data_IF_208353254924
#
_entry.id   IF_208353254924
#
_cell.length_a   1.000
_cell.length_b   1.000
_cell.length_c   1.000
_cell.angle_alpha   90.00
_cell.angle_beta   90.00
_cell.angle_gamma   90.00
#
_symmetry.space_group_name_H-M   'P 1'
#
loop_
_entity.id
_entity.type
_entity.pdbx_description
1 polymer ?
#
# COMPACT_ATOMS: atom_id res chain seq x y z
N UNK A 1 7.49 -0.03 -19.44
CA UNK A 1 5.58 -0.14 -18.37
C UNK A 1 5.22 -1.40 -17.23
N UNK A 2 5.83 -2.66 -18.14
CA UNK A 2 5.68 -3.87 -16.70
C UNK A 2 6.79 -3.35 -15.96
N UNK A 3 7.89 -3.18 -15.91
CA UNK A 3 9.23 -2.70 -14.81
C UNK A 3 8.62 -1.81 -13.83
N UNK A 4 8.04 -0.91 -14.14
CA UNK A 4 7.65 -0.01 -12.86
C UNK A 4 6.56 -0.11 -12.37
N UNK A 5 5.30 -1.28 -12.54
CA UNK A 5 4.44 -1.92 -11.89
C UNK A 5 5.27 -2.54 -10.41
N UNK A 6 5.87 -3.15 -10.81
CA UNK A 6 6.49 -4.72 -9.95
C UNK A 6 7.39 -3.74 -8.99
N UNK A 7 7.94 -2.66 -9.28
CA UNK A 7 9.09 -1.66 -8.46
C UNK A 7 7.97 -1.31 -7.58
N UNK A 8 7.13 0.07 -8.16
CA UNK A 8 5.59 0.24 -7.15
C UNK A 8 5.29 -0.63 -6.47
N UNK A 9 4.50 -1.83 -6.67
CA UNK A 9 4.11 -3.17 -6.11
C UNK A 9 5.09 -3.14 -4.61
N UNK A 10 6.16 -3.68 -4.96
CA UNK A 10 7.19 -3.99 -3.92
C UNK A 10 7.52 -2.91 -2.82
N UNK A 11 7.44 -1.50 -3.51
CA UNK A 11 7.47 -0.25 -2.59
C UNK A 11 6.58 -0.05 -1.24
N UNK A 12 5.23 -0.14 -2.03
CA UNK A 12 3.90 -0.01 -0.84
C UNK A 12 3.74 -1.44 0.32
N UNK A 13 4.49 -1.86 -0.40
CA UNK A 13 4.62 -3.81 0.66
C UNK A 13 5.79 -3.56 1.06
N UNK A 14 6.63 -3.30 1.11
CA UNK A 14 7.77 -2.28 1.88
C UNK A 14 7.48 -1.71 3.22
N UNK A 15 6.47 -0.37 2.66
CA UNK A 15 6.08 0.33 3.73
C UNK A 15 5.26 0.10 4.52
N UNK A 16 4.48 -1.24 3.63
CA UNK A 16 3.62 -1.31 4.92
C UNK A 16 4.41 -2.46 5.60
N UNK A 17 5.06 -3.39 5.82
CA UNK A 17 6.02 -4.31 6.39
C UNK A 17 6.37 -3.61 7.40
N UNK A 18 6.90 -2.10 6.81
CA UNK A 18 8.06 -1.39 7.59
C UNK A 18 6.74 -0.62 9.27
N UNK A 19 5.90 -0.79 8.31
CA UNK A 19 4.61 -0.15 9.34
C UNK A 19 4.29 -1.11 10.22
N UNK A 20 4.10 -2.29 10.15
CA UNK A 20 3.91 -3.52 10.99
C UNK A 20 4.94 -3.62 12.24
N UNK A 21 5.96 -3.88 11.52
CA UNK A 21 7.59 -3.87 12.35
C UNK A 21 7.46 -2.34 13.50
N UNK A 22 7.50 -1.10 13.00
CA UNK A 22 7.63 0.32 14.05
C UNK A 22 6.39 -0.20 14.78
N UNK A 23 4.96 -0.81 14.82
CA UNK A 23 3.99 -1.07 15.30
C UNK A 23 4.21 -1.81 16.41
N UNK A 24 5.22 -2.95 16.07
CA UNK A 24 5.40 -4.64 17.03
C UNK A 24 6.80 -3.43 18.09
N UNK A 25 7.36 -2.53 17.68
CA UNK A 25 8.18 -2.05 18.48
C UNK A 25 7.79 -0.76 19.16
N UNK A 26 6.69 -0.04 18.97
CA UNK A 26 5.96 0.61 19.77
C UNK A 26 6.24 2.32 19.38
N UNK A 27 6.84 2.26 18.58
CA UNK A 27 7.05 3.31 17.38
C UNK A 27 6.00 3.56 16.74
N UNK A 28 4.64 4.06 17.40
CA UNK A 28 3.69 4.68 16.34
C UNK A 28 3.76 5.79 15.33
N UNK A 29 5.54 6.67 15.29
CA UNK A 29 5.45 7.83 15.15
C UNK A 29 6.27 7.45 13.24
N UNK A 30 7.00 6.21 13.18
CA UNK A 30 7.31 5.59 12.23
C UNK A 30 6.41 4.70 11.59
N UNK A 31 5.59 3.99 12.52
CA UNK A 31 4.10 3.15 11.28
C UNK A 31 3.20 3.69 11.08
N UNK A 32 2.81 5.21 11.70
CA UNK A 32 1.96 5.52 11.29
C UNK A 32 2.61 6.36 9.63
N UNK A 33 3.25 6.71 9.96
CA UNK A 33 4.04 7.44 8.67
C UNK A 33 4.18 6.68 7.42
N UNK A 34 4.39 5.22 7.60
CA UNK A 34 5.38 4.17 6.68
C UNK A 34 3.84 3.63 5.95
N UNK A 35 3.16 4.07 6.53
CA UNK A 35 1.50 3.68 6.51
C UNK A 35 0.31 4.54 5.76
N UNK A 36 0.83 5.63 6.37
CA UNK A 36 0.39 6.79 5.02
C UNK A 36 0.82 6.90 3.67
N UNK A 37 2.52 6.35 3.78
CA UNK A 37 2.93 6.63 2.39
C UNK A 37 2.91 5.26 1.40
N UNK A 38 2.75 4.27 1.91
CA UNK A 38 1.98 3.31 1.72
C UNK A 38 0.67 3.38 1.36
N UNK A 39 -0.37 3.85 1.75
CA UNK A 39 -1.71 4.34 1.13
C UNK A 39 -1.49 4.91 -0.32
N UNK A 40 -0.98 6.02 0.10
CA UNK A 40 -0.16 7.15 -1.14
C UNK A 40 -0.33 6.30 -2.15
N UNK A 41 0.78 5.43 -2.50
CA UNK A 41 1.43 4.80 -3.88
C UNK A 41 0.34 3.76 -3.88
N UNK A 42 -0.76 3.42 -3.26
CA UNK A 42 -1.94 3.02 -3.36
C UNK A 42 -3.05 3.60 -4.06
N UNK A 43 -3.46 4.71 -3.73
CA UNK A 43 -4.28 5.46 -4.30
C UNK A 43 -3.79 5.91 -5.85
N UNK A 44 -2.66 6.16 -5.55
CA UNK A 44 -1.85 6.78 -6.87
C UNK A 44 -2.14 5.56 -8.05
N UNK A 45 -2.14 4.25 -7.61
CA UNK A 45 -2.27 3.19 -8.49
C UNK A 45 -3.49 3.28 -8.77
N UNK A 46 -4.73 3.31 -7.75
CA UNK A 46 -5.88 3.20 -8.11
C UNK A 46 -6.55 4.23 -8.79
N UNK A 47 -6.07 5.61 -9.28
CA UNK A 47 -5.90 6.73 -9.93
C UNK A 47 -5.80 6.10 -11.41
N UNK A 48 -4.72 5.99 -11.08
CA UNK A 48 -4.52 5.17 -12.73
C UNK A 48 -4.86 4.35 -13.27
N UNK A 49 -5.50 3.59 -12.64
CA UNK A 49 -7.12 2.42 -13.36
C UNK A 49 -7.89 2.82 -13.66
N UNK A 50 -7.88 3.40 -15.26
CA UNK A 50 -8.91 3.57 -15.59
C UNK A 50 -10.42 2.43 -16.02
N UNK A 51 -9.77 1.21 -15.58
CA UNK A 51 -11.04 0.33 -15.47
C UNK A 51 -11.58 -0.15 -14.34
N UNK A 52 -12.88 -0.12 -14.48
CA UNK A 52 -13.25 0.03 -12.69
C UNK A 52 -13.56 -1.30 -12.10
N UNK A 53 -13.22 -2.37 -12.87
CA UNK A 53 -13.45 -4.00 -12.56
C UNK A 53 -11.78 -4.50 -11.72
N UNK A 54 -10.90 -3.88 -12.91
CA UNK A 54 -9.76 -4.07 -12.30
C UNK A 54 -9.50 -3.01 -10.74
N UNK A 55 -10.08 -1.72 -10.85
CA UNK A 55 -9.66 -0.96 -9.72
C UNK A 55 -10.15 -1.62 -8.46
N UNK A 56 -11.69 -2.49 -8.76
CA UNK A 56 -12.39 -2.91 -7.39
C UNK A 56 -11.50 -4.64 -7.14
N UNK A 57 -11.20 -5.15 -8.24
CA UNK A 57 -10.31 -5.95 -8.10
C UNK A 57 -8.85 -6.21 -7.27
N UNK A 58 -8.21 -5.00 -7.68
CA UNK A 58 -7.17 -4.45 -6.94
C UNK A 58 -7.55 -3.81 -5.52
N UNK A 59 -8.28 -3.36 -5.03
CA UNK A 59 -8.63 -3.20 -3.94
C UNK A 59 -8.76 -3.93 -3.13
N UNK A 60 -9.22 -5.07 -3.70
CA UNK A 60 -9.91 -6.13 -3.12
C UNK A 60 -9.06 -7.34 -2.68
N UNK A 61 -7.82 -7.07 -3.10
CA UNK A 61 -6.26 -7.58 -2.51
C UNK A 61 -6.53 -8.10 -1.11
N UNK A 62 -5.93 -8.92 -0.64
CA UNK A 62 -5.80 -8.65 1.23
C UNK A 62 -4.81 -7.98 1.40
N UNK A 63 -3.94 -7.23 0.96
CA UNK A 63 -2.59 -6.68 1.12
C UNK A 63 -3.25 -5.02 1.34
N UNK A 64 -4.14 -4.84 0.07
CA UNK A 64 -4.62 -3.30 -0.01
C UNK A 64 -5.21 -3.25 1.52
N UNK A 65 -6.40 -4.25 2.08
CA UNK A 65 -7.63 -4.35 2.62
C UNK A 65 -7.08 -4.04 4.01
N UNK A 66 -5.87 -5.19 4.07
CA UNK A 66 -5.16 -5.00 5.15
C UNK A 66 -4.42 -3.37 5.85
N UNK A 67 -4.20 -2.89 4.49
CA UNK A 67 -3.16 -1.84 4.97
C UNK A 67 -4.32 -0.46 4.96
N UNK A 68 -5.77 -0.80 4.78
CA UNK A 68 -6.59 0.17 4.92
C UNK A 68 -7.30 -0.04 5.90
N UNK A 69 -6.93 -1.21 6.69
CA UNK A 69 -8.03 -1.64 7.81
C UNK A 69 -7.56 -1.10 9.58
N UNK A 70 -6.32 -1.31 9.45
CA UNK A 70 -5.75 -0.26 11.15
C UNK A 70 -5.10 0.73 10.60
#
# INVERSE_FOLDING_TARGET
MARDIGSVRSQWRALAAQAEVAAALGDRKTSTAARLRAMQIVDGIVEGIGDSERRAMFLSLPEVVKLRAG
#
